data_IF_292717337652
#
_entry.id   IF_292717337652
#
_cell.length_a   1.000
_cell.length_b   1.000
_cell.length_c   1.000
_cell.angle_alpha   90.00
_cell.angle_beta   90.00
_cell.angle_gamma   90.00
#
_symmetry.space_group_name_H-M   'P 1'
#
loop_
_entity.id
_entity.type
_entity.pdbx_description
1 polymer ?
#
# COMPACT_ATOMS: atom_id res chain seq x y z
N UNK A 1 -1.22 -6.23 -9.96
CA UNK A 1 -2.09 -5.15 -10.06
C UNK A 1 -3.52 -4.95 -10.66
N UNK A 2 -3.25 -5.58 -11.65
CA UNK A 2 -4.79 -5.88 -13.13
C UNK A 2 -6.14 -6.30 -12.12
N UNK A 3 -5.54 -7.57 -11.31
CA UNK A 3 -6.76 -7.69 -10.03
C UNK A 3 -6.89 -7.21 -8.79
N UNK A 4 -6.86 -6.12 -8.78
CA UNK A 4 -6.87 -5.79 -7.50
C UNK A 4 -8.12 -4.59 -7.37
N UNK A 5 -8.90 -4.97 -8.48
CA UNK A 5 -10.48 -4.37 -8.26
C UNK A 5 -11.32 -5.31 -7.74
N UNK A 6 -12.41 -4.57 -6.98
CA UNK A 6 -13.87 -5.35 -6.78
C UNK A 6 -14.43 -4.86 -7.97
N UNK A 7 -14.25 -4.68 -9.29
CA UNK A 7 -14.48 -4.39 -10.21
C UNK A 7 -13.80 -4.67 -11.38
N UNK A 8 -13.90 -5.33 -12.34
CA UNK A 8 -12.88 -5.34 -13.56
C UNK A 8 -12.62 -4.20 -14.09
N UNK A 9 -11.44 -3.70 -14.17
CA UNK A 9 -11.37 -2.67 -15.29
C UNK A 9 -10.10 -3.05 -16.30
N UNK A 10 -10.68 -2.71 -17.51
CA UNK A 10 -10.24 -3.13 -18.52
C UNK A 10 -8.94 -2.57 -19.16
N UNK A 11 -8.59 -1.20 -18.76
CA UNK A 11 -7.26 -0.41 -19.04
C UNK A 11 -6.32 -1.08 -17.98
N UNK A 12 -6.40 -1.88 -16.92
CA UNK A 12 -5.35 -2.34 -16.33
C UNK A 12 -5.23 -3.68 -16.40
N UNK A 13 -6.20 -4.24 -16.70
CA UNK A 13 -5.96 -5.87 -17.44
C UNK A 13 -5.37 -5.55 -18.96
N UNK A 14 -5.58 -4.60 -20.05
CA UNK A 14 -4.38 -4.32 -21.21
C UNK A 14 -2.91 -4.06 -20.72
N UNK A 15 -3.15 -3.22 -19.49
CA UNK A 15 -1.91 -2.89 -19.09
C UNK A 15 -0.50 -3.99 -18.95
N UNK A 16 -0.93 -5.04 -18.29
CA UNK A 16 -0.73 -6.23 -17.60
C UNK A 16 0.02 -7.49 -18.67
N UNK A 17 -1.00 -7.00 -19.74
CA UNK A 17 -0.83 -7.89 -21.15
C UNK A 17 0.44 -7.60 -22.05
N UNK A 18 1.42 -6.71 -21.58
CA UNK A 18 2.57 -6.29 -22.40
C UNK A 18 3.54 -6.77 -21.26
N UNK A 19 3.98 -8.34 -21.80
CA UNK A 19 5.13 -9.36 -21.26
C UNK A 19 6.52 -8.60 -20.90
N UNK A 20 7.34 -7.33 -21.74
CA UNK A 20 8.14 -6.40 -20.83
C UNK A 20 8.15 -5.85 -19.84
N UNK A 21 7.07 -5.16 -19.77
CA UNK A 21 6.47 -4.42 -18.55
C UNK A 21 6.15 -5.69 -17.31
N UNK A 22 5.47 -6.41 -17.53
CA UNK A 22 4.86 -7.29 -16.51
C UNK A 22 6.47 -8.17 -15.83
N UNK A 23 7.18 -8.37 -17.02
CA UNK A 23 8.33 -9.14 -16.56
C UNK A 23 9.49 -8.18 -15.76
N UNK A 24 9.71 -7.14 -16.22
CA UNK A 24 10.00 -6.00 -15.16
C UNK A 24 9.78 -5.58 -14.03
N UNK A 25 8.61 -5.75 -13.87
CA UNK A 25 7.58 -5.70 -12.44
C UNK A 25 7.25 -6.56 -11.57
N UNK A 26 7.39 -7.75 -12.36
CA UNK A 26 7.88 -9.39 -11.17
C UNK A 26 9.04 -9.46 -10.28
N UNK A 27 10.17 -9.09 -11.90
CA UNK A 27 11.17 -9.51 -11.30
C UNK A 27 11.53 -7.78 -9.83
N UNK A 28 11.33 -6.80 -10.40
CA UNK A 28 11.77 -6.26 -9.19
C UNK A 28 10.61 -5.91 -7.87
N UNK A 29 9.89 -6.28 -7.74
CA UNK A 29 8.46 -6.75 -6.62
C UNK A 29 9.26 -7.57 -6.17
N UNK A 30 9.78 -8.93 -6.55
CA UNK A 30 10.16 -10.69 -6.50
C UNK A 30 11.53 -9.98 -5.17
N UNK A 31 12.29 -8.75 -6.01
CA UNK A 31 13.80 -8.77 -5.52
C UNK A 31 13.39 -8.25 -4.34
N UNK A 32 12.50 -6.99 -3.90
CA UNK A 32 12.29 -6.03 -2.67
C UNK A 32 11.63 -7.91 -1.46
N UNK A 33 10.92 -8.62 -2.02
CA UNK A 33 10.11 -9.16 -1.17
C UNK A 33 11.14 -10.13 -0.99
N UNK A 34 12.12 -10.85 -1.43
CA UNK A 34 12.66 -11.84 -1.14
C UNK A 34 14.27 -11.37 0.07
N UNK A 35 14.09 -9.84 -0.03
CA UNK A 35 15.27 -9.27 0.91
C UNK A 35 14.45 -8.41 1.69
N UNK A 36 13.14 -9.33 2.22
CA UNK A 36 12.61 -8.01 3.27
C UNK A 36 12.19 -6.82 3.34
N UNK A 37 12.14 -6.37 1.99
CA UNK A 37 12.33 -4.62 2.00
C UNK A 37 14.02 -3.70 2.03
N UNK A 38 14.33 -4.19 2.95
CA UNK A 38 16.05 -4.37 2.92
C UNK A 38 16.17 -4.04 4.65
N UNK A 39 15.19 -4.15 5.28
CA UNK A 39 14.89 -3.19 6.56
C UNK A 39 15.65 -4.24 7.78
N UNK A 40 15.95 -4.06 9.01
CA UNK A 40 16.50 -5.48 9.83
C UNK A 40 15.21 -5.43 10.57
N UNK A 41 14.38 -5.14 10.85
CA UNK A 41 13.09 -6.04 11.32
C UNK A 41 11.58 -5.49 10.29
N UNK A 42 11.12 -6.52 10.92
CA UNK A 42 9.72 -6.74 10.15
C UNK A 42 8.72 -5.49 10.32
N UNK A 43 9.10 -4.94 11.84
CA UNK A 43 7.80 -4.39 12.47
C UNK A 43 8.37 -2.30 12.06
N UNK A 44 9.56 -2.73 11.68
CA UNK A 44 10.52 -1.40 11.49
C UNK A 44 9.71 0.00 10.83
N UNK A 45 8.85 -0.23 10.01
CA UNK A 45 8.32 1.44 9.62
C UNK A 45 7.65 1.35 11.02
N UNK A 46 6.73 0.78 11.52
CA UNK A 46 6.17 0.74 12.87
C UNK A 46 6.41 1.89 13.94
N UNK A 47 7.95 1.13 14.35
CA UNK A 47 8.58 1.37 15.66
C UNK A 47 8.91 2.52 14.89
N UNK A 48 9.23 3.11 13.70
CA UNK A 48 9.77 4.33 13.90
C UNK A 48 8.88 5.56 13.53
N UNK A 49 7.67 5.30 13.60
CA UNK A 49 6.72 6.19 12.99
C UNK A 49 6.78 7.50 13.66
N UNK A 50 7.01 7.97 14.88
CA UNK A 50 7.40 8.69 15.95
C UNK A 50 8.27 9.83 14.61
N UNK A 51 8.82 9.39 14.51
CA UNK A 51 9.96 10.48 13.34
C UNK A 51 9.19 11.26 12.68
N UNK A 52 8.02 10.76 12.01
CA UNK A 52 7.22 11.44 10.76
C UNK A 52 6.00 11.83 11.28
N UNK A 53 5.55 12.09 13.12
CA UNK A 53 4.39 12.31 13.16
C UNK A 53 3.80 13.94 13.29
N UNK A 54 5.23 14.67 12.50
CA UNK A 54 4.91 16.06 12.56
C UNK A 54 4.41 16.58 11.40
N UNK A 55 4.32 15.51 10.40
CA UNK A 55 4.01 15.55 9.24
C UNK A 55 2.24 15.89 9.12
N UNK A 56 1.52 16.22 8.31
CA UNK A 56 0.20 15.77 8.09
C UNK A 56 -0.30 15.24 7.12
N UNK A 57 -0.41 13.99 7.59
CA UNK A 57 -0.63 12.37 6.85
C UNK A 57 -2.18 12.16 7.02
N UNK A 58 -2.34 11.62 5.55
CA UNK A 58 -3.70 11.37 5.48
C UNK A 58 -3.40 9.57 4.92
N UNK A 59 -3.96 8.73 5.66
CA UNK A 59 -3.42 7.02 5.39
C UNK A 59 -5.18 6.75 4.62
N UNK A 60 -5.06 6.63 3.77
CA UNK A 60 -6.35 6.12 2.68
C UNK A 60 -6.03 4.56 2.35
N UNK A 61 -7.10 3.55 3.03
CA UNK A 61 -7.25 2.30 2.77
C UNK A 61 -8.74 1.98 2.40
N UNK A 62 -8.72 0.88 0.89
CA UNK A 62 -10.09 0.66 0.47
C UNK A 62 -10.25 -0.95 1.72
N UNK A 63 -11.66 -0.50 1.46
CA UNK A 63 -11.92 -1.79 2.31
C UNK A 63 -12.25 -3.41 1.99
N UNK A 64 -11.87 -3.39 0.93
CA UNK A 64 -11.75 -4.57 -0.10
C UNK A 64 -10.14 -4.56 -0.99
N UNK A 65 -9.54 -3.98 -0.42
CA UNK A 65 -8.29 -4.21 -0.30
C UNK A 65 -7.77 -5.48 -0.16
N UNK A 66 -7.42 -6.88 -1.08
CA UNK A 66 -6.83 -8.30 -0.96
C UNK A 66 -5.76 -7.79 -1.20
N UNK A 67 -4.72 -6.87 -1.61
CA UNK A 67 -3.20 -7.18 -1.89
C UNK A 67 -3.06 -6.43 -0.35
N UNK A 68 -3.32 -5.79 -0.09
CA UNK A 68 -2.73 -5.20 1.40
C UNK A 68 -3.89 -4.62 2.44
N UNK A 69 -3.94 -5.87 3.65
CA UNK A 69 -4.91 -6.03 4.61
C UNK A 69 -5.18 -4.95 4.88
N UNK A 70 -6.90 -4.96 5.09
CA UNK A 70 -6.95 -3.25 6.18
C UNK A 70 -5.94 -3.61 7.79
N UNK A 71 -5.96 -4.37 7.83
CA UNK A 71 -5.49 -4.66 9.60
C UNK A 71 -3.35 -3.87 9.37
N UNK A 72 -3.08 -4.05 8.44
CA UNK A 72 -1.90 -3.14 8.41
C UNK A 72 -2.04 -1.68 8.20
N UNK A 73 -2.91 -0.95 7.88
CA UNK A 73 -3.83 0.33 7.85
C UNK A 73 -3.79 0.79 9.31
N UNK A 74 -4.46 0.19 9.81
CA UNK A 74 -5.24 0.58 10.79
C UNK A 74 -4.37 0.09 12.48
N UNK A 75 -2.91 -0.65 11.61
CA UNK A 75 -1.83 -0.63 12.30
C UNK A 75 -1.33 0.36 12.49
N UNK A 76 -1.08 0.75 11.26
CA UNK A 76 -0.54 1.89 11.14
C UNK A 76 -0.92 3.54 11.79
N UNK A 77 -2.43 3.66 11.58
CA UNK A 77 -2.97 4.30 12.36
C UNK A 77 -3.20 4.24 14.06
N UNK A 78 -3.01 3.13 14.72
CA UNK A 78 -3.15 2.97 15.79
C UNK A 78 -1.56 3.72 16.51
N UNK A 79 -0.44 3.42 15.76
CA UNK A 79 0.78 3.95 15.87
C UNK A 79 0.69 5.55 15.33
N UNK A 80 0.62 5.87 14.66
CA UNK A 80 0.14 6.83 13.97
C UNK A 80 -1.21 8.22 14.03
N UNK A 81 -1.97 8.26 15.75
CA UNK A 81 -2.90 9.19 15.67
C UNK A 81 -3.34 10.22 15.14
N UNK A 82 -1.87 11.44 14.91
CA UNK A 82 -2.55 12.32 14.27
C UNK A 82 -2.69 12.02 12.83
N UNK A 83 -2.30 10.80 12.12
CA UNK A 83 -2.84 10.61 10.86
C UNK A 83 -4.49 10.68 10.34
N UNK A 84 -4.78 11.44 9.75
CA UNK A 84 -6.29 11.45 9.26
C UNK A 84 -6.87 9.87 8.61
N UNK A 85 -7.53 8.90 9.03
CA UNK A 85 -7.53 7.53 8.83
C UNK A 85 -8.97 7.64 7.78
N UNK A 86 -9.11 7.41 6.54
CA UNK A 86 -10.12 7.38 5.50
C UNK A 86 -10.17 5.93 4.94
N UNK A 87 -11.48 4.96 5.37
CA UNK A 87 -11.51 3.98 4.50
C UNK A 87 -12.94 3.98 3.53
N UNK A 88 -12.32 3.44 2.45
CA UNK A 88 -13.43 3.40 1.20
C UNK A 88 -13.84 2.47 0.78
N UNK A 89 -14.83 2.48 0.18
CA UNK A 89 -15.61 1.76 -0.07
C UNK A 89 -15.82 1.02 -1.72
N UNK A 90 -15.84 1.53 -2.39
CA UNK A 90 -14.94 1.36 -3.74
C UNK A 90 -13.46 1.36 -4.07
N UNK A 91 -12.66 0.19 -4.12
CA UNK A 91 -11.17 0.26 -4.16
C UNK A 91 -10.73 -0.31 -5.37
N UNK A 92 -9.86 -0.04 -5.91
CA UNK A 92 -8.70 -0.35 -6.54
C UNK A 92 -7.30 0.67 -5.88
N UNK A 93 -6.09 0.10 -6.06
CA UNK A 93 -5.55 0.22 -5.77
C UNK A 93 -4.57 1.85 -6.89
N UNK A 94 -5.53 2.43 -6.95
CA UNK A 94 -5.09 3.56 -7.90
C UNK A 94 -5.56 5.14 -7.03
N UNK A 95 -4.21 5.94 -6.41
CA UNK A 95 -4.28 6.71 -5.98
C UNK A 95 -5.26 8.19 -6.68
N UNK A 96 -6.23 8.01 -6.97
CA UNK A 96 -7.38 9.72 -7.20
C UNK A 96 -6.53 10.63 -5.89
N UNK A 97 -5.78 11.49 -6.67
CA UNK A 97 -5.26 12.62 -5.83
C UNK A 97 -5.99 13.59 -6.06
N UNK A 98 -7.30 13.85 -6.59
CA UNK A 98 -8.15 14.84 -7.02
C UNK A 98 -9.24 14.63 -5.97
N UNK A 99 -10.25 13.71 -5.28
CA UNK A 99 -10.71 13.33 -4.72
C UNK A 99 -10.37 13.96 -3.70
N UNK A 100 -9.08 13.78 -2.89
CA UNK A 100 -8.63 14.62 -1.55
C UNK A 100 -8.34 15.33 -1.00
N UNK A 101 -8.00 16.66 -2.41
CA UNK A 101 -7.30 17.73 -2.52
C UNK A 101 -6.02 17.82 -1.56
N UNK A 102 -5.26 16.91 -1.79
CA UNK A 102 -3.78 16.24 -0.93
C UNK A 102 -2.86 17.03 -1.59
N UNK A 103 -2.08 18.16 -0.98
CA UNK A 103 -1.06 18.74 -1.81
C UNK A 103 0.58 18.38 -1.80
N UNK A 104 0.56 16.84 -1.09
CA UNK A 104 1.65 16.10 -1.10
C UNK A 104 2.32 15.03 -0.69
N UNK A 105 2.33 14.08 -1.46
CA UNK A 105 2.95 12.50 -0.72
C UNK A 105 2.24 11.63 -0.13
N UNK A 106 0.87 11.04 -1.33
CA UNK A 106 0.58 9.73 -1.09
C UNK A 106 1.36 8.88 -1.40
N UNK A 107 1.56 8.50 0.22
CA UNK A 107 2.55 7.09 -0.23
C UNK A 107 1.04 6.00 -0.30
N UNK A 108 0.67 5.33 -1.26
CA UNK A 108 0.20 4.05 -1.22
C UNK A 108 0.58 3.33 -0.50
N UNK A 109 0.03 2.91 0.80
CA UNK A 109 0.45 2.25 1.70
C UNK A 109 0.60 0.47 1.08
N UNK A 110 0.02 0.44 0.13
CA UNK A 110 -0.05 -0.49 -1.07
C UNK A 110 1.07 -2.04 -1.17
N UNK A 111 1.91 -1.25 -1.01
CA UNK A 111 3.78 -2.16 -1.44
C UNK A 111 4.43 -2.60 -0.58
N UNK A 112 4.71 -1.29 0.14
CA UNK A 112 5.72 -1.30 1.25
C UNK A 112 5.29 -1.71 2.44
N UNK A 113 4.01 -1.74 3.23
CA UNK A 113 3.45 -1.97 4.35
C UNK A 113 3.22 -3.56 4.15
N UNK A 114 2.92 -4.54 2.52
CA UNK A 114 2.31 -5.39 3.44
C UNK A 114 3.54 -6.46 2.94
N UNK A 115 4.81 -6.01 3.06
CA UNK A 115 6.21 -6.71 3.25
C UNK A 115 6.11 -6.81 4.49
N UNK A 116 5.81 -6.40 5.48
CA UNK A 116 5.69 -6.55 6.56
C UNK A 116 5.04 -7.21 7.59
N UNK A 117 3.52 -7.21 6.64
CA UNK A 117 2.71 -8.01 7.40
C UNK A 117 2.56 -9.48 6.67
N UNK A 118 3.04 -9.96 5.14
CA UNK A 118 3.18 -11.32 5.24
C UNK A 118 3.88 -12.12 6.40
N UNK A 119 4.69 -11.68 7.14
CA UNK A 119 5.42 -12.52 8.15
C UNK A 119 4.73 -12.27 9.45
N UNK A 120 3.28 -12.20 9.54
CA UNK A 120 2.20 -12.93 10.37
C UNK A 120 1.56 -13.46 10.10
N UNK A 121 2.44 -14.87 10.18
CA UNK A 121 1.52 -16.15 9.49
C UNK A 121 0.82 -16.51 10.95
N UNK A 122 -0.64 -16.46 11.47
CA UNK A 122 -1.70 -17.56 11.59
C UNK A 122 -1.66 -18.05 10.09
#
# INVERSE_FOLDING_TARGET
MMTAHLLPNDENIKRGDDDYFSLAFARIENHYFVNKGFFPSDSFLLDNVDKIRHINTTIVQGRYDVCCPMMSAWDLHKAFPEADFKVRSKLSVEYDAAAYNLDAFGLSCSVFICMQSLNHGD
#
